data_IF_807197840722
#
_entry.id   IF_807197840722
#
_cell.length_a   1.000
_cell.length_b   1.000
_cell.length_c   1.000
_cell.angle_alpha   90.00
_cell.angle_beta   90.00
_cell.angle_gamma   90.00
#
_symmetry.space_group_name_H-M   'P 1'
#
loop_
_entity.id
_entity.type
_entity.pdbx_description
1 polymer ?
#
# COMPACT_ATOMS: atom_id res chain seq x y z
N UNK A 1 -17.53 -27.82 -6.09
CA UNK A 1 -17.29 -26.87 -5.20
C UNK A 1 -18.75 -27.47 -4.65
N UNK A 2 -18.30 -27.34 -2.86
CA UNK A 2 -19.40 -28.00 -2.03
C UNK A 2 -19.80 -26.87 -1.29
N UNK A 3 -21.27 -26.86 -0.97
CA UNK A 3 -21.89 -25.39 -0.28
C UNK A 3 -21.50 -25.84 1.02
N UNK A 4 -20.62 -26.16 1.78
CA UNK A 4 -19.94 -25.30 2.34
C UNK A 4 -18.71 -24.94 2.58
N UNK A 5 -18.18 -24.82 1.43
CA UNK A 5 -17.06 -24.11 0.90
C UNK A 5 -17.64 -22.52 0.87
N UNK A 6 -18.57 -22.26 0.13
CA UNK A 6 -19.72 -21.07 -0.13
C UNK A 6 -20.36 -20.37 1.16
N UNK A 7 -20.62 -20.80 2.06
CA UNK A 7 -20.95 -20.91 3.53
C UNK A 7 -19.58 -20.49 4.15
N UNK A 8 -18.68 -21.03 4.50
CA UNK A 8 -17.35 -20.35 4.94
C UNK A 8 -16.43 -19.54 4.48
N UNK A 9 -16.67 -19.19 3.00
CA UNK A 9 -16.26 -18.01 2.85
C UNK A 9 -17.21 -16.69 2.44
N UNK A 10 -18.78 -17.01 2.88
CA UNK A 10 -19.47 -15.82 2.49
C UNK A 10 -19.37 -14.57 3.75
N UNK A 11 -18.35 -14.59 4.84
CA UNK A 11 -17.88 -13.61 5.27
C UNK A 11 -16.11 -12.71 4.76
N UNK A 12 -15.78 -14.02 3.82
CA UNK A 12 -14.69 -13.33 3.32
C UNK A 12 -14.53 -12.44 2.41
N UNK A 13 -15.45 -12.56 1.18
CA UNK A 13 -15.98 -11.44 0.27
C UNK A 13 -15.70 -10.15 0.58
N UNK A 14 -16.29 -9.66 2.20
CA UNK A 14 -16.16 -8.16 2.68
C UNK A 14 -14.64 -7.89 2.56
N UNK A 15 -14.03 -8.63 3.40
CA UNK A 15 -12.26 -8.02 3.80
C UNK A 15 -11.63 -8.44 2.24
N UNK A 16 -12.23 -9.32 1.16
CA UNK A 16 -11.51 -9.51 -0.24
C UNK A 16 -11.87 -7.99 -1.10
N UNK A 17 -12.77 -7.62 -0.65
CA UNK A 17 -13.38 -6.36 -1.37
C UNK A 17 -12.60 -5.20 -0.76
N UNK A 18 -12.06 -5.12 0.68
CA UNK A 18 -11.48 -3.88 1.46
C UNK A 18 -10.09 -3.69 0.73
N UNK A 19 -9.58 -5.31 1.14
CA UNK A 19 -8.08 -5.76 0.66
C UNK A 19 -7.60 -5.05 -0.96
N UNK A 20 -8.47 -5.25 -1.90
CA UNK A 20 -8.59 -5.04 -3.29
C UNK A 20 -8.74 -3.22 -3.37
N UNK A 21 -10.01 -2.84 -2.46
CA UNK A 21 -9.49 -1.25 -2.92
C UNK A 21 -8.14 -1.01 -2.31
N UNK A 22 -7.82 -1.40 -0.74
CA UNK A 22 -5.79 -0.71 -0.92
C UNK A 22 -5.18 -1.07 -1.83
N UNK A 23 -5.19 -2.69 -2.47
CA UNK A 23 -4.18 -3.04 -3.36
C UNK A 23 -4.06 -1.81 -4.76
N UNK A 24 -5.82 -1.29 -5.10
CA UNK A 24 -5.82 -0.34 -6.40
C UNK A 24 -5.23 0.84 -5.86
N UNK A 25 -5.65 1.37 -4.25
CA UNK A 25 -4.98 2.72 -4.09
C UNK A 25 -3.23 2.71 -4.06
N UNK A 26 -2.91 1.58 -3.48
CA UNK A 26 -1.20 1.07 -3.46
C UNK A 26 -0.92 1.31 -5.18
N UNK A 27 -1.43 0.61 -6.31
CA UNK A 27 -1.02 0.53 -7.25
C UNK A 27 -1.29 2.02 -7.81
N UNK A 28 -1.84 3.04 -7.42
CA UNK A 28 -2.13 4.69 -7.93
C UNK A 28 -0.55 5.00 -8.40
N UNK A 29 -0.09 4.96 -6.66
CA UNK A 29 1.05 4.89 -6.65
C UNK A 29 2.54 4.92 -6.96
N UNK A 30 2.19 3.65 -8.08
CA UNK A 30 3.51 2.57 -8.65
C UNK A 30 3.86 3.57 -10.07
N UNK A 31 3.16 4.23 -10.53
CA UNK A 31 4.08 5.40 -11.94
C UNK A 31 4.74 6.05 -11.12
N UNK A 32 3.96 7.19 -10.10
CA UNK A 32 5.02 8.35 -9.38
C UNK A 32 6.18 7.37 -8.93
N UNK A 33 6.45 6.33 -8.18
CA UNK A 33 7.53 5.74 -7.39
C UNK A 33 8.57 5.43 -8.53
N UNK A 34 7.65 4.50 -9.13
CA UNK A 34 8.65 4.06 -10.78
C UNK A 34 9.27 5.32 -11.37
N UNK A 35 8.72 6.36 -11.43
CA UNK A 35 9.64 7.66 -12.13
C UNK A 35 10.73 7.92 -10.99
N UNK A 36 10.92 7.69 -10.23
CA UNK A 36 11.78 8.36 -9.01
C UNK A 36 13.20 7.39 -9.45
N UNK A 37 14.60 8.04 -9.56
CA UNK A 37 16.05 7.77 -8.98
C UNK A 37 15.97 7.16 -8.12
N UNK A 38 17.32 6.62 -7.89
CA UNK A 38 17.64 6.12 -6.53
C UNK A 38 17.62 6.98 -5.49
N UNK A 39 18.37 8.08 -5.75
CA UNK A 39 18.76 8.96 -4.81
C UNK A 39 17.74 9.72 -4.16
N UNK A 40 16.28 10.09 -5.89
CA UNK A 40 15.10 10.57 -4.91
C UNK A 40 14.24 9.59 -4.17
N UNK A 41 14.20 8.25 -4.54
CA UNK A 41 13.66 7.32 -3.39
C UNK A 41 13.95 6.90 -2.20
N UNK A 42 15.31 7.33 -2.29
CA UNK A 42 16.43 7.55 -0.93
C UNK A 42 15.63 8.38 -0.18
N UNK A 43 15.74 9.75 -0.78
CA UNK A 43 14.66 11.28 -0.31
C UNK A 43 13.78 11.08 0.58
N UNK A 44 12.87 10.04 -0.23
CA UNK A 44 11.47 9.63 0.55
C UNK A 44 11.48 9.15 1.48
N UNK A 45 12.84 8.91 2.78
CA UNK A 45 12.86 8.62 3.88
C UNK A 45 12.39 9.60 4.76
N UNK A 46 13.58 11.06 4.35
CA UNK A 46 13.85 11.53 5.45
C UNK A 46 12.42 12.55 4.68
N UNK A 47 11.36 13.10 3.59
CA UNK A 47 10.30 13.44 3.93
C UNK A 47 9.38 12.36 4.28
N UNK A 48 9.20 11.53 4.95
CA UNK A 48 8.31 10.71 5.83
C UNK A 48 8.67 10.99 7.06
N UNK A 49 10.02 10.78 7.38
CA UNK A 49 10.58 11.28 8.67
C UNK A 49 9.52 12.69 9.17
N UNK A 50 10.42 13.69 8.34
CA UNK A 50 9.67 14.97 8.35
C UNK A 50 8.07 15.24 8.53
N UNK A 51 7.52 14.68 7.45
CA UNK A 51 5.77 14.18 7.94
C UNK A 51 5.31 13.75 8.86
N UNK A 52 6.51 12.69 9.64
CA UNK A 52 5.70 12.24 10.99
C UNK A 52 5.96 13.40 12.37
N UNK A 53 6.97 13.45 12.01
CA UNK A 53 7.09 14.91 12.86
C UNK A 53 6.51 15.99 12.73
N UNK A 54 6.00 16.12 11.62
CA UNK A 54 4.81 17.24 11.62
C UNK A 54 3.67 16.95 12.18
N UNK A 55 3.77 15.67 12.39
CA UNK A 55 2.01 15.09 13.25
C UNK A 55 1.03 14.64 12.31
N UNK A 56 1.84 14.14 11.00
CA UNK A 56 0.83 13.06 10.40
C UNK A 56 0.82 12.11 10.93
N UNK A 57 -0.08 10.94 10.71
CA UNK A 57 -0.40 9.81 11.25
C UNK A 57 0.34 8.54 10.44
N UNK A 58 0.74 7.81 10.58
CA UNK A 58 1.74 6.72 9.91
C UNK A 58 1.00 5.44 9.16
N UNK A 59 -0.63 5.43 9.46
CA UNK A 59 -1.32 5.16 8.63
C UNK A 59 -1.70 5.97 7.26
N UNK A 60 -1.64 7.27 7.63
CA UNK A 60 -1.84 8.01 6.49
C UNK A 60 -0.29 8.05 5.36
N UNK A 61 0.71 7.49 5.97
CA UNK A 61 1.86 7.10 5.40
C UNK A 61 2.22 5.49 4.63
N UNK A 62 1.59 4.88 4.75
CA UNK A 62 1.23 3.40 4.84
C UNK A 62 1.05 3.40 3.40
N UNK A 63 0.38 3.97 2.72
CA UNK A 63 0.27 3.83 1.21
C UNK A 63 1.29 3.79 0.42
N UNK A 64 1.73 5.41 0.71
CA UNK A 64 2.93 5.77 -0.30
C UNK A 64 4.39 4.88 0.63
N UNK A 65 4.26 4.26 1.69
CA UNK A 65 5.44 3.20 1.84
C UNK A 65 5.72 1.71 1.04
N UNK A 66 4.34 1.32 1.32
CA UNK A 66 4.17 0.17 0.47
C UNK A 66 4.29 0.15 -1.20
N UNK A 67 3.78 1.32 -1.60
CA UNK A 67 4.16 1.61 -3.30
C UNK A 67 6.03 1.54 -3.42
N UNK A 68 7.12 2.27 -2.67
CA UNK A 68 8.07 2.30 -2.58
C UNK A 68 8.91 1.01 -2.20
N UNK A 69 8.33 -0.01 -1.08
CA UNK A 69 8.81 -1.07 -0.82
C UNK A 69 8.63 -2.07 -1.79
N UNK A 70 7.44 -2.17 -2.74
CA UNK A 70 7.14 -2.82 -3.84
C UNK A 70 8.17 -3.00 -5.07
N UNK A 71 8.82 -1.66 -4.91
CA UNK A 71 9.73 -1.35 -6.36
C UNK A 71 11.32 -2.07 -5.90
N UNK A 72 11.35 -2.47 -4.51
CA UNK A 72 12.40 -2.73 -3.99
C UNK A 72 12.68 -3.99 -3.86
N UNK A 73 11.39 -4.94 -4.06
CA UNK A 73 11.21 -6.14 -4.35
C UNK A 73 11.53 -6.74 -5.49
N UNK A 74 11.29 -6.26 -6.91
CA UNK A 74 11.36 -6.41 -7.98
C UNK A 74 12.63 -6.50 -8.82
#
# INVERSE_FOLDING_TARGET
MSILDRILRAGEGRILKELAGIAEEVNSFESKISALSDAELTGKTSEFKNRLANGEDLDDLLADLDAGLARLRG
#
